data_IF_590752529853
#
_entry.id   IF_590752529853
#
_cell.length_a   1.000
_cell.length_b   1.000
_cell.length_c   1.000
_cell.angle_alpha   90.00
_cell.angle_beta   90.00
_cell.angle_gamma   90.00
#
_symmetry.space_group_name_H-M   'P 1'
#
loop_
_entity.id
_entity.type
_entity.pdbx_description
1 polymer ?
#
# COMPACT_ATOMS: atom_id res chain seq x y z
N UNK A 1 -69.04 -23.50 -51.11
CA UNK A 1 -69.14 -24.59 -50.19
C UNK A 1 -69.02 -23.58 -48.59
N UNK A 2 -69.62 -23.03 -48.81
CA UNK A 2 -69.95 -22.72 -46.88
C UNK A 2 -68.95 -22.47 -46.26
N UNK A 3 -69.20 -20.71 -45.73
CA UNK A 3 -69.59 -20.05 -44.67
C UNK A 3 -69.60 -19.92 -43.39
N UNK A 4 -69.03 -19.20 -42.88
CA UNK A 4 -70.03 -18.31 -41.75
C UNK A 4 -68.13 -17.21 -41.20
N UNK A 5 -68.72 -15.97 -40.93
CA UNK A 5 -69.65 -14.87 -40.20
C UNK A 5 -69.37 -15.06 -38.69
N UNK A 6 -69.18 -14.35 -37.58
CA UNK A 6 -69.30 -12.64 -37.23
C UNK A 6 -69.16 -12.22 -36.01
N UNK A 7 -68.95 -10.84 -35.69
CA UNK A 7 -68.78 -10.21 -34.75
C UNK A 7 -67.84 -10.40 -33.36
N UNK A 8 -67.54 -9.40 -32.56
CA UNK A 8 -68.22 -8.07 -31.80
C UNK A 8 -67.33 -7.61 -31.18
N UNK A 9 -66.38 -6.28 -31.49
CA UNK A 9 -66.92 -5.14 -30.95
C UNK A 9 -67.03 -5.06 -29.22
N UNK A 10 -66.36 -4.05 -28.94
CA UNK A 10 -66.56 -3.09 -27.22
C UNK A 10 -65.51 -2.92 -27.05
N UNK A 11 -64.55 -1.92 -26.40
CA UNK A 11 -64.97 -0.75 -26.11
C UNK A 11 -64.40 0.23 -24.93
N UNK A 12 -63.48 1.11 -25.43
CA UNK A 12 -63.25 1.71 -24.23
C UNK A 12 -64.11 2.89 -24.02
N UNK A 13 -63.64 2.88 -22.72
CA UNK A 13 -63.84 4.04 -21.63
C UNK A 13 -63.47 3.74 -20.01
N UNK A 14 -63.03 4.96 -19.67
CA UNK A 14 -63.01 5.41 -17.76
C UNK A 14 -62.98 4.74 -16.62
N UNK A 15 -62.11 4.93 -15.62
CA UNK A 15 -62.59 5.83 -14.92
C UNK A 15 -61.14 5.98 -13.89
N UNK A 16 -61.59 6.95 -12.99
CA UNK A 16 -60.68 8.21 -12.68
C UNK A 16 -60.68 7.43 -11.15
N UNK A 17 -59.65 7.94 -10.43
CA UNK A 17 -59.24 8.87 -8.89
C UNK A 17 -59.64 7.75 -7.87
N UNK A 18 -58.53 8.14 -7.21
CA UNK A 18 -58.32 8.02 -5.68
C UNK A 18 -58.67 6.91 -4.87
N UNK A 19 -57.40 6.51 -4.26
CA UNK A 19 -57.17 5.77 -2.58
C UNK A 19 -56.85 4.30 -2.54
N UNK A 20 -55.90 4.10 -2.51
CA UNK A 20 -55.89 2.86 -1.32
C UNK A 20 -54.13 2.84 -0.80
N UNK A 21 -54.36 2.93 0.30
CA UNK A 21 -53.28 2.60 1.01
C UNK A 21 -52.83 1.34 1.85
N UNK A 22 -51.88 0.76 1.16
CA UNK A 22 -51.43 -0.48 1.86
C UNK A 22 -50.16 -0.94 1.50
N UNK A 23 -48.79 -0.50 2.26
CA UNK A 23 -47.88 -1.70 2.60
C UNK A 23 -47.25 -2.60 1.50
N UNK A 24 -46.37 -2.03 1.27
CA UNK A 24 -44.93 -2.64 0.77
C UNK A 24 -43.62 -2.12 0.53
N UNK A 25 -42.58 -1.50 1.60
CA UNK A 25 -41.67 -0.95 2.01
C UNK A 25 -40.95 -2.42 2.25
N UNK A 26 -40.74 -3.04 0.58
CA UNK A 26 -39.50 -3.39 0.54
C UNK A 26 -38.62 -3.25 0.77
N UNK A 27 -37.88 -3.05 2.28
CA UNK A 27 -36.67 -2.60 2.94
C UNK A 27 -35.88 -3.68 2.10
N UNK A 28 -35.34 -3.55 0.94
CA UNK A 28 -33.67 -3.87 0.76
C UNK A 28 -32.61 -3.73 1.53
N UNK A 29 -32.38 -4.42 2.57
CA UNK A 29 -31.55 -4.32 3.15
C UNK A 29 -30.10 -5.36 2.66
N UNK A 30 -29.55 -4.61 1.83
CA UNK A 30 -28.37 -5.05 1.25
C UNK A 30 -27.54 -5.29 2.33
N UNK A 31 -27.62 -6.38 2.96
CA UNK A 31 -26.83 -7.42 3.59
C UNK A 31 -25.30 -7.28 2.96
N UNK A 32 -24.37 -6.11 3.28
CA UNK A 32 -23.42 -6.33 2.91
C UNK A 32 -22.49 -6.80 4.08
N UNK A 33 -22.34 -8.38 3.85
CA UNK A 33 -21.88 -9.06 4.52
C UNK A 33 -20.10 -8.35 4.41
N UNK A 34 -20.26 -7.99 5.17
CA UNK A 34 -18.42 -7.32 5.34
C UNK A 34 -17.63 -8.39 5.83
N UNK A 35 -16.94 -8.75 5.05
CA UNK A 35 -16.42 -9.91 5.28
C UNK A 35 -15.15 -9.84 6.32
N UNK A 36 -15.17 -10.46 7.18
CA UNK A 36 -13.71 -9.79 8.42
C UNK A 36 -12.23 -10.10 8.24
N UNK A 37 -11.65 -8.81 8.03
CA UNK A 37 -10.39 -8.64 7.29
C UNK A 37 -9.87 -8.73 8.78
N UNK A 38 -8.43 -9.69 8.80
CA UNK A 38 -6.77 -9.34 9.40
C UNK A 38 -5.89 -8.96 8.66
N UNK A 39 -4.85 -8.12 9.92
CA UNK A 39 -4.11 -7.40 9.10
C UNK A 39 -2.63 -8.65 9.90
N UNK A 40 -1.93 -9.16 8.85
CA UNK A 40 -0.47 -9.97 9.26
C UNK A 40 0.24 -9.11 8.77
N UNK A 41 1.71 -8.79 9.55
CA UNK A 41 2.88 -8.17 9.45
C UNK A 41 3.46 -9.59 8.85
N UNK A 42 4.27 -9.60 7.88
CA UNK A 42 5.08 -10.39 7.19
C UNK A 42 6.06 -9.96 7.02
N UNK A 43 7.65 -10.15 7.03
CA UNK A 43 8.57 -10.39 6.74
C UNK A 43 9.66 -10.49 5.47
N UNK A 44 9.72 -9.36 4.70
CA UNK A 44 10.07 -9.86 3.05
C UNK A 44 11.80 -9.97 3.20
N UNK A 45 12.40 -10.58 2.26
CA UNK A 45 13.81 -10.34 1.92
C UNK A 45 14.10 -8.80 1.23
N UNK A 46 15.35 -8.47 1.20
CA UNK A 46 15.30 -7.30 0.54
C UNK A 46 15.29 -7.91 -1.56
N UNK A 47 14.81 -6.98 -2.02
CA UNK A 47 14.79 -7.79 -3.59
C UNK A 47 16.84 -7.85 -4.08
N UNK A 48 17.63 -6.74 -3.76
CA UNK A 48 18.46 -7.19 -3.94
C UNK A 48 19.68 -8.17 -2.83
N UNK A 49 19.68 -9.32 -2.82
CA UNK A 49 20.12 -10.30 -1.98
C UNK A 49 21.55 -9.82 -1.62
N UNK A 50 22.01 -9.82 -2.66
CA UNK A 50 23.76 -9.77 -2.06
C UNK A 50 24.10 -8.02 -1.38
N UNK A 51 23.39 -7.32 -1.50
CA UNK A 51 23.56 -5.83 -0.99
C UNK A 51 23.02 -5.94 -0.02
N UNK A 52 21.98 -6.42 0.47
CA UNK A 52 21.21 -6.39 1.69
C UNK A 52 22.48 -8.09 2.49
N UNK A 53 23.11 -8.22 2.51
CA UNK A 53 24.14 -9.37 2.99
C UNK A 53 25.70 -8.30 3.78
N UNK A 54 25.73 -6.80 3.03
CA UNK A 54 26.49 -5.81 3.48
C UNK A 54 26.13 -5.44 4.50
N UNK A 55 26.83 -5.09 5.83
CA UNK A 55 26.11 -4.77 7.04
C UNK A 55 27.27 -3.97 7.75
N UNK A 56 28.59 -3.51 7.43
CA UNK A 56 29.12 -2.35 7.62
C UNK A 56 29.01 -1.42 6.29
N UNK A 57 28.69 -0.37 6.36
CA UNK A 57 28.39 0.10 5.03
C UNK A 57 29.26 1.64 5.45
N UNK A 58 29.85 2.54 4.66
CA UNK A 58 29.84 4.10 4.69
C UNK A 58 28.45 4.20 2.99
N UNK A 59 28.22 6.25 3.29
CA UNK A 59 28.00 6.66 2.87
C UNK A 59 28.66 8.12 2.13
N UNK A 60 29.11 7.55 0.90
CA UNK A 60 29.85 9.16 0.29
C UNK A 60 28.65 9.69 -0.59
N UNK A 61 29.41 11.32 -0.75
CA UNK A 61 28.52 12.20 -1.43
C UNK A 61 28.03 11.75 -2.62
N UNK A 62 26.58 12.20 -3.19
CA UNK A 62 26.33 11.70 -4.60
C UNK A 62 26.56 12.69 -5.20
N UNK A 63 26.93 12.64 -6.29
CA UNK A 63 27.39 13.15 -7.35
C UNK A 63 25.70 13.97 -8.18
N UNK A 64 25.56 15.48 -8.40
CA UNK A 64 23.86 15.81 -9.04
C UNK A 64 23.53 16.87 -8.17
N UNK A 65 21.97 17.52 -8.89
CA UNK A 65 21.98 18.44 -7.54
C UNK A 65 21.24 17.60 -6.45
N UNK A 66 21.77 18.51 -5.00
CA UNK A 66 21.13 17.94 -3.92
C UNK A 66 21.97 16.74 -3.33
N UNK A 67 23.27 16.15 -4.36
CA UNK A 67 23.41 14.73 -3.34
C UNK A 67 23.98 14.88 -2.56
N UNK A 68 24.32 16.05 -1.78
CA UNK A 68 25.22 15.59 -0.17
C UNK A 68 23.93 15.64 0.36
N UNK A 69 23.12 16.19 0.59
CA UNK A 69 22.08 16.13 1.46
C UNK A 69 21.24 15.02 0.91
N UNK A 70 21.58 14.26 -0.05
CA UNK A 70 20.23 13.14 -0.46
C UNK A 70 21.22 12.22 0.42
N UNK A 71 22.41 12.10 -0.09
CA UNK A 71 23.54 10.92 0.99
C UNK A 71 23.30 10.86 2.61
N UNK A 72 22.96 12.10 2.74
CA UNK A 72 22.43 12.42 4.22
C UNK A 72 21.42 11.56 4.77
N UNK A 73 20.60 11.87 4.03
CA UNK A 73 19.11 11.51 4.01
C UNK A 73 18.96 9.66 4.01
N UNK A 74 20.02 9.38 2.90
CA UNK A 74 20.08 8.13 2.74
C UNK A 74 20.80 7.35 4.04
N UNK A 75 22.01 8.11 4.49
CA UNK A 75 22.78 7.76 6.00
C UNK A 75 21.11 7.53 7.36
N UNK A 76 20.68 8.67 7.01
CA UNK A 76 19.30 8.46 8.28
C UNK A 76 18.61 7.11 7.80
N UNK A 77 18.09 7.22 6.26
CA UNK A 77 17.33 5.56 6.57
C UNK A 77 17.93 4.47 6.79
N UNK A 78 19.57 4.48 6.27
CA UNK A 78 20.34 2.97 7.08
C UNK A 78 20.38 3.02 8.18
N UNK A 79 20.65 3.99 9.14
CA UNK A 79 20.59 3.88 10.61
C UNK A 79 19.54 3.60 11.01
N UNK A 80 18.42 4.02 10.73
CA UNK A 80 16.75 3.98 11.37
C UNK A 80 16.70 2.35 11.02
N UNK A 81 17.06 2.05 10.05
CA UNK A 81 16.52 0.75 9.75
C UNK A 81 16.86 -0.56 11.00
N UNK A 82 16.10 -1.03 11.71
CA UNK A 82 16.29 -2.14 12.67
C UNK A 82 15.23 -3.59 11.95
N UNK A 83 15.93 -4.25 12.72
CA UNK A 83 15.12 -5.97 12.17
C UNK A 83 15.33 -6.29 13.39
N UNK A 84 14.05 -6.89 14.23
CA UNK A 84 13.98 -7.67 15.82
C UNK A 84 14.77 -6.78 16.80
N UNK A 85 14.34 -5.84 16.90
CA UNK A 85 15.17 -4.87 17.69
C UNK A 85 16.64 -4.57 17.49
N UNK A 86 16.86 -4.98 16.74
CA UNK A 86 18.44 -4.50 16.30
C UNK A 86 18.58 -4.07 14.94
N UNK A 87 19.79 -3.24 15.02
CA UNK A 87 20.23 -2.34 13.54
C UNK A 87 20.18 -3.37 12.97
N UNK A 88 19.89 -3.60 11.45
CA UNK A 88 20.61 -3.70 10.26
C UNK A 88 22.10 -3.45 9.52
N UNK A 89 22.17 -2.21 9.63
CA UNK A 89 23.19 -2.29 9.34
C UNK A 89 24.31 -1.46 10.60
N UNK A 90 25.61 -1.38 9.97
CA UNK A 90 26.87 -0.60 11.18
C UNK A 90 27.06 0.18 10.21
N UNK A 91 27.01 1.92 10.44
CA UNK A 91 27.56 3.00 9.96
C UNK A 91 28.68 3.78 10.23
N UNK A 92 29.75 3.31 9.05
CA UNK A 92 31.26 3.98 9.23
C UNK A 92 30.66 5.48 9.94
N UNK A 93 31.26 6.39 11.03
CA UNK A 93 31.62 7.68 11.09
C UNK A 93 31.54 8.19 9.86
N UNK A 94 30.76 9.16 9.71
CA UNK A 94 31.17 10.58 8.81
C UNK A 94 32.48 11.35 8.95
N UNK A 95 32.50 11.70 10.14
CA UNK A 95 33.71 12.47 10.03
C UNK A 95 34.97 11.61 10.18
N UNK A 96 34.97 10.35 10.20
CA UNK A 96 36.12 9.78 9.69
C UNK A 96 36.35 9.78 8.15
N UNK A 97 34.84 9.52 7.52
CA UNK A 97 34.89 9.78 6.00
C UNK A 97 35.16 11.29 5.42
N UNK A 98 35.20 11.85 6.19
CA UNK A 98 35.17 13.34 5.57
C UNK A 98 36.98 13.40 5.84
N UNK A 99 37.16 13.11 7.18
CA UNK A 99 39.00 13.37 7.79
C UNK A 99 40.04 12.87 6.29
N UNK A 100 39.52 11.45 6.04
CA UNK A 100 39.69 10.60 4.91
C UNK A 100 39.65 11.64 3.66
N UNK A 101 38.94 11.88 2.98
CA UNK A 101 38.69 12.64 1.88
C UNK A 101 39.42 13.65 1.98
N UNK A 102 39.69 14.52 3.01
CA UNK A 102 40.85 15.59 3.10
C UNK A 102 42.12 15.60 2.95
N UNK A 103 42.52 14.30 3.73
CA UNK A 103 44.05 13.98 3.84
C UNK A 103 44.46 13.49 2.65
N UNK A 104 43.59 13.07 2.07
CA UNK A 104 43.75 11.98 0.60
C UNK A 104 43.76 12.54 -0.66
N UNK A 105 43.43 14.08 -0.45
CA UNK A 105 42.87 14.85 -1.61
C UNK A 105 41.82 14.31 -2.43
N UNK A 106 40.82 13.70 -2.34
CA UNK A 106 39.68 13.15 -2.95
C UNK A 106 38.66 13.83 -3.78
N UNK A 107 38.60 14.96 -2.76
CA UNK A 107 37.31 16.01 -2.41
C UNK A 107 37.51 17.10 -3.92
N UNK A 108 38.78 16.46 -4.32
CA UNK A 108 38.65 17.44 -5.39
C UNK A 108 38.17 16.55 -7.21
N UNK A 109 37.97 15.71 -6.98
CA UNK A 109 37.34 14.74 -8.07
C UNK A 109 35.49 15.15 -7.85
N UNK A 110 35.30 15.32 -8.78
CA UNK A 110 33.37 15.18 -8.69
C UNK A 110 32.72 14.14 -8.58
N UNK A 111 33.60 13.12 -9.56
CA UNK A 111 33.08 11.99 -9.69
C UNK A 111 33.92 11.05 -8.73
N UNK A 112 33.23 9.98 -8.18
CA UNK A 112 34.09 9.38 -7.52
C UNK A 112 33.94 7.90 -7.85
N UNK A 113 34.80 7.24 -8.71
CA UNK A 113 34.88 5.88 -9.29
C UNK A 113 35.06 4.83 -8.57
N UNK A 114 34.30 3.52 -8.72
CA UNK A 114 34.59 2.30 -7.69
C UNK A 114 35.34 1.90 -6.98
N UNK A 115 37.20 2.45 -7.90
CA UNK A 115 37.87 1.88 -7.12
C UNK A 115 38.08 2.87 -6.35
N UNK A 116 38.11 4.03 -5.99
CA UNK A 116 38.20 5.36 -5.49
C UNK A 116 37.33 4.84 -3.92
N UNK A 117 36.17 4.69 -4.59
CA UNK A 117 35.45 4.50 -3.19
C UNK A 117 35.65 3.19 -2.77
N UNK A 118 36.04 1.90 -3.20
CA UNK A 118 36.66 0.68 -2.34
C UNK A 118 37.85 1.36 -2.26
N UNK A 119 38.90 2.15 -1.97
CA UNK A 119 40.29 2.60 -1.37
C UNK A 119 39.28 3.59 -0.63
N UNK A 120 38.75 4.30 -0.54
CA UNK A 120 38.36 4.84 0.87
C UNK A 120 37.63 4.22 1.91
N UNK A 121 36.53 3.27 1.45
CA UNK A 121 35.79 2.05 2.40
C UNK A 121 36.82 1.04 2.82
N UNK A 122 38.18 0.85 2.32
CA UNK A 122 39.39 0.40 3.21
C UNK A 122 39.63 1.02 4.15
N UNK A 123 39.96 2.29 4.35
CA UNK A 123 40.72 3.08 5.39
C UNK A 123 39.85 3.19 6.26
N UNK A 124 38.27 3.38 5.82
CA UNK A 124 37.43 3.41 6.86
C UNK A 124 36.49 2.35 7.39
N UNK A 125 37.09 1.32 7.36
CA UNK A 125 36.54 0.15 8.01
C UNK A 125 35.39 -0.48 6.82
N UNK A 126 34.66 -0.14 6.16
CA UNK A 126 33.64 -0.34 5.92
C UNK A 126 33.35 -1.60 4.27
N UNK A 127 32.64 -2.35 4.47
CA UNK A 127 32.41 -3.72 3.47
C UNK A 127 31.95 -3.36 2.39
N UNK A 128 30.88 -1.72 2.35
CA UNK A 128 30.47 -1.55 1.43
C UNK A 128 30.30 0.24 1.18
N UNK A 129 30.41 0.33 0.16
CA UNK A 129 30.29 1.69 0.06
C UNK A 129 29.04 2.12 -0.63
N UNK A 130 28.07 2.88 -0.04
CA UNK A 130 26.86 3.91 -1.07
C UNK A 130 27.37 5.20 -1.90
N UNK A 131 26.97 4.98 -2.73
CA UNK A 131 27.41 6.59 -3.83
C UNK A 131 26.41 6.96 -4.71
N UNK A 132 26.39 7.62 -5.56
CA UNK A 132 25.75 7.43 -6.94
C UNK A 132 25.55 9.09 -7.47
N UNK A 133 24.61 8.91 -8.25
CA UNK A 133 24.05 10.18 -8.84
C UNK A 133 22.54 10.94 -8.52
N UNK A 134 22.39 11.74 -7.99
CA UNK A 134 20.80 12.76 -8.63
C UNK A 134 20.92 12.90 -9.91
N UNK A 135 19.75 12.20 -10.31
CA UNK A 135 19.88 12.59 -12.09
C UNK A 135 19.02 13.64 -12.23
N UNK A 136 17.74 13.56 -11.36
CA UNK A 136 16.67 14.81 -11.35
C UNK A 136 16.17 15.72 -9.63
N UNK A 137 16.17 16.58 -9.57
CA UNK A 137 15.70 16.90 -8.97
C UNK A 137 14.67 18.60 -8.83
N UNK A 138 13.42 18.31 -9.50
CA UNK A 138 13.29 19.94 -9.87
C UNK A 138 11.45 19.49 -9.82
N UNK A 139 11.01 20.79 -9.73
CA UNK A 139 9.14 21.04 -9.63
C UNK A 139 8.84 21.79 -10.88
N UNK A 140 7.74 21.41 -11.36
CA UNK A 140 7.45 22.04 -12.54
C UNK A 140 5.74 22.77 -12.52
N UNK A 141 5.29 23.71 -12.43
CA UNK A 141 4.29 24.51 -12.41
C UNK A 141 3.49 24.15 -13.79
N UNK A 142 2.58 23.88 -14.24
CA UNK A 142 1.65 23.80 -15.24
C UNK A 142 0.03 24.91 -15.48
N UNK A 143 0.30 25.71 -16.19
CA UNK A 143 -1.39 26.45 -15.74
C UNK A 143 -2.35 25.75 -16.33
N UNK A 144 -3.63 26.16 -15.89
CA UNK A 144 -4.91 25.39 -16.88
C UNK A 144 -6.03 26.12 -16.19
N UNK A 145 -6.94 25.87 -16.49
CA UNK A 145 -8.42 26.94 -16.08
C UNK A 145 -9.46 25.61 -16.21
N UNK A 146 -9.99 26.22 -15.01
CA UNK A 146 -11.49 25.59 -14.48
C UNK A 146 -13.11 26.25 -14.89
N UNK A 147 -13.92 25.38 -15.35
CA UNK A 147 -14.93 26.10 -15.69
C UNK A 147 -15.40 25.86 -13.79
N UNK A 148 -16.19 27.48 -13.79
CA UNK A 148 -17.33 27.89 -12.71
C UNK A 148 -18.89 28.11 -13.09
N UNK A 149 -19.20 28.44 -12.35
CA UNK A 149 -20.85 28.69 -12.71
C UNK A 149 -21.50 29.61 -11.53
N UNK A 150 -21.84 30.75 -12.13
CA UNK A 150 -22.49 31.95 -10.47
C UNK A 150 -24.05 32.05 -10.97
N UNK A 151 -24.80 32.36 -10.33
CA UNK A 151 -25.81 33.01 -10.35
C UNK A 151 -25.85 34.33 -10.82
N UNK A 152 -26.10 34.39 -12.03
CA UNK A 152 -26.20 36.10 -12.95
C UNK A 152 -27.05 36.85 -12.01
N UNK A 153 -28.43 35.97 -12.23
CA UNK A 153 -29.80 37.13 -11.75
C UNK A 153 -30.39 36.05 -10.86
N UNK A 154 -30.92 36.25 -9.47
CA UNK A 154 -32.25 36.01 -8.65
C UNK A 154 -33.22 36.50 -8.68
N UNK A 155 -34.35 35.09 -8.73
CA UNK A 155 -35.59 35.96 -8.32
C UNK A 155 -35.81 37.24 -7.19
N UNK A 156 -36.55 37.90 -7.37
CA UNK A 156 -36.43 39.23 -6.12
C UNK A 156 -38.31 38.66 -5.73
N UNK A 157 -38.06 38.05 -4.44
CA UNK A 157 -39.44 37.87 -3.57
C UNK A 157 -39.45 38.98 -2.43
N UNK A 158 -40.80 38.65 -1.86
CA UNK A 158 -41.43 39.67 -0.79
C UNK A 158 -41.93 39.29 0.57
N UNK A 159 -41.36 39.14 1.52
CA UNK A 159 -42.30 38.58 2.54
C UNK A 159 -43.11 39.22 3.23
N UNK A 160 -43.95 38.95 4.36
CA UNK A 160 -45.18 39.57 4.99
C UNK A 160 -45.18 40.82 5.61
N UNK A 161 -43.83 41.24 5.50
CA UNK A 161 -43.76 42.81 6.02
C UNK A 161 -43.45 43.73 4.64
N UNK A 162 -43.54 43.28 3.89
CA UNK A 162 -42.95 44.29 2.45
C UNK A 162 -40.99 44.68 2.40
N UNK A 163 -40.41 43.43 2.51
CA UNK A 163 -38.97 43.51 2.51
C UNK A 163 -38.58 42.80 1.52
N UNK A 164 -37.88 42.89 0.75
CA UNK A 164 -37.43 42.20 -0.33
C UNK A 164 -35.91 41.19 -0.08
N UNK A 165 -36.04 39.83 -0.43
CA UNK A 165 -35.28 39.12 -0.11
C UNK A 165 -34.96 37.96 -1.70
N UNK A 166 -33.85 37.26 -1.86
CA UNK A 166 -33.21 36.70 -3.01
C UNK A 166 -33.86 35.29 -3.10
N UNK A 167 -34.91 35.01 -4.18
CA UNK A 167 -35.32 33.35 -4.53
C UNK A 167 -34.47 33.05 -4.91
N UNK A 168 -35.01 31.86 -6.09
CA UNK A 168 -34.28 30.80 -6.33
C UNK A 168 -32.91 32.04 -7.49
N UNK A 169 -32.30 31.38 -8.00
CA UNK A 169 -31.26 31.55 -9.54
C UNK A 169 -32.13 31.20 -10.51
N UNK A 170 -32.47 32.27 -11.49
CA UNK A 170 -33.52 32.48 -12.91
C UNK A 170 -31.93 32.21 -13.89
N UNK A 171 -30.77 32.62 -13.67
CA UNK A 171 -30.07 32.67 -14.64
C UNK A 171 -28.51 32.27 -14.57
N UNK A 172 -28.01 31.45 -14.69
CA UNK A 172 -26.21 30.76 -14.67
C UNK A 172 -25.27 31.43 -15.59
N UNK A 173 -24.15 31.56 -15.17
CA UNK A 173 -23.39 32.29 -15.48
C UNK A 173 -22.02 31.81 -15.79
N UNK A 174 -21.10 31.28 -16.29
CA UNK A 174 -20.39 30.29 -16.54
C UNK A 174 -19.15 31.23 -16.49
N UNK A 175 -17.82 31.01 -15.38
CA UNK A 175 -16.69 31.99 -15.94
C UNK A 175 -15.31 30.89 -15.57
N UNK A 176 -14.31 31.00 -15.58
CA UNK A 176 -13.36 30.29 -15.94
C UNK A 176 -12.21 30.57 -14.52
N UNK A 177 -11.88 29.79 -13.65
CA UNK A 177 -10.77 30.11 -12.88
C UNK A 177 -9.55 29.66 -13.28
N UNK A 178 -8.68 30.46 -13.09
CA UNK A 178 -6.97 30.04 -13.31
C UNK A 178 -7.02 28.84 -12.35
N UNK A 179 -5.82 28.01 -12.75
CA UNK A 179 -5.82 26.63 -11.31
C UNK A 179 -4.13 26.45 -12.20
N UNK A 180 -3.21 26.07 -11.14
CA UNK A 180 -1.86 25.37 -11.12
C UNK A 180 -1.76 23.98 -10.91
N UNK A 181 -1.42 23.42 -11.46
CA UNK A 181 -0.94 21.78 -11.62
C UNK A 181 0.58 22.01 -11.21
N UNK A 182 0.75 21.32 -10.20
CA UNK A 182 2.24 21.13 -9.67
C UNK A 182 2.57 19.79 -9.85
N UNK A 183 4.10 19.80 -10.77
CA UNK A 183 4.69 18.52 -11.16
C UNK A 183 6.16 18.30 -10.73
N UNK A 184 6.49 17.72 -9.06
CA UNK A 184 7.59 17.39 -8.73
C UNK A 184 8.33 16.11 -9.18
N UNK A 185 9.64 15.70 -9.53
CA UNK A 185 10.40 14.83 -9.76
C UNK A 185 11.67 14.70 -9.12
N UNK A 186 11.88 13.35 -8.81
CA UNK A 186 12.94 13.49 -8.00
C UNK A 186 13.66 11.97 -8.65
N UNK A 187 14.66 12.02 -8.99
CA UNK A 187 15.47 10.60 -9.47
C UNK A 187 16.84 10.61 -8.85
N UNK A 188 17.07 9.13 -8.46
CA UNK A 188 18.79 8.98 -8.09
C UNK A 188 18.89 7.46 -8.97
N UNK A 189 20.21 7.17 -8.99
CA UNK A 189 20.66 5.64 -9.11
C UNK A 189 22.05 6.10 -8.29
N UNK A 190 21.38 5.84 -6.59
CA UNK A 190 22.14 4.77 -5.75
C UNK A 190 23.04 3.67 -6.47
N UNK A 191 24.13 3.53 -5.81
CA UNK A 191 25.02 2.18 -6.11
C UNK A 191 25.97 1.91 -4.77
N UNK A 192 25.30 0.09 -4.33
CA UNK A 192 26.58 -0.18 -3.90
C UNK A 192 27.98 -0.93 -3.86
N UNK A 193 28.79 -0.36 -3.57
CA UNK A 193 30.11 -0.87 -4.30
C UNK A 193 30.87 -1.67 -3.07
N UNK A 194 31.39 -2.83 -3.86
CA UNK A 194 31.64 -4.03 -2.58
C UNK A 194 33.59 -3.74 -2.47
N UNK A 195 33.64 -3.43 -1.19
CA UNK A 195 34.89 -2.50 -1.00
C UNK A 195 36.20 -4.05 -1.21
N UNK A 196 35.99 -4.98 -1.14
CA UNK A 196 36.57 -6.17 -1.47
C UNK A 196 36.92 -6.41 -2.65
N UNK A 197 36.12 -6.24 -3.70
CA UNK A 197 36.24 -6.61 -5.06
C UNK A 197 36.35 -5.43 -6.07
N UNK A 198 36.05 -3.91 -5.25
CA UNK A 198 35.52 -2.65 -5.88
C UNK A 198 34.27 -3.08 -7.13
N UNK A 199 33.65 -4.60 -6.99
CA UNK A 199 32.54 -4.06 -7.73
C UNK A 199 31.18 -3.76 -7.24
N UNK A 200 30.58 -3.86 -8.16
CA UNK A 200 28.73 -2.96 -7.85
C UNK A 200 27.99 -4.06 -7.49
N UNK A 201 27.80 -4.18 -6.48
CA UNK A 201 26.13 -5.24 -5.71
C UNK A 201 25.13 -4.96 -6.19
N UNK A 202 24.73 -3.37 -6.00
CA UNK A 202 23.37 -2.44 -6.38
C UNK A 202 23.57 -1.79 -7.10
N UNK A 203 22.97 -1.16 -7.92
CA UNK A 203 22.17 -0.39 -8.73
C UNK A 203 21.00 0.13 -9.42
N UNK A 204 20.35 0.72 -9.25
CA UNK A 204 19.28 1.26 -9.83
C UNK A 204 18.74 2.35 -10.23
N UNK A 205 18.10 2.63 -11.22
CA UNK A 205 17.47 4.15 -11.32
C UNK A 205 16.60 3.79 -10.99
N UNK A 206 15.84 4.79 -9.72
CA UNK A 206 15.00 5.11 -8.92
C UNK A 206 14.30 6.39 -9.28
N UNK A 207 13.44 6.57 -9.50
CA UNK A 207 12.73 8.01 -9.72
C UNK A 207 10.74 7.99 -9.35
N UNK A 208 10.48 9.12 -8.68
CA UNK A 208 9.60 9.40 -8.29
C UNK A 208 8.72 10.57 -8.50
N UNK A 209 7.12 10.70 -9.11
CA UNK A 209 6.71 12.23 -9.84
C UNK A 209 5.53 12.19 -7.45
N UNK A 210 5.43 13.60 -7.49
CA UNK A 210 4.07 13.83 -6.83
C UNK A 210 3.92 15.07 -7.58
N UNK A 211 2.11 14.67 -7.73
CA UNK A 211 1.60 16.04 -8.10
C UNK A 211 0.72 16.96 -7.53
N UNK A 212 0.67 17.71 -7.29
CA UNK A 212 -0.99 18.54 -7.11
C UNK A 212 -1.16 19.81 -7.49
N UNK A 213 -2.71 19.82 -7.33
CA UNK A 213 -3.15 20.56 -7.87
C UNK A 213 -4.02 21.74 -7.02
N UNK A 214 -4.11 23.27 -7.83
CA UNK A 214 -5.31 23.93 -6.78
C UNK A 214 -5.58 24.94 -7.87
N UNK A 215 -6.45 25.38 -7.42
CA UNK A 215 -7.11 26.96 -7.56
C UNK A 215 -7.19 27.97 -7.08
N UNK A 216 -6.74 29.42 -7.95
CA UNK A 216 -7.35 30.63 -6.80
C UNK A 216 -8.60 31.18 -6.27
N UNK A 217 -9.63 30.28 -6.56
CA UNK A 217 -10.85 30.05 -5.83
C UNK A 217 -10.81 29.69 -4.66
N UNK A 218 -10.00 28.05 -4.66
CA UNK A 218 -9.74 27.15 -3.73
C UNK A 218 -7.85 27.37 -3.29
N UNK A 219 -7.92 26.14 -2.89
CA UNK A 219 -6.62 25.54 -1.70
C UNK A 219 -5.87 25.85 -2.82
N UNK A 220 -4.20 26.58 -2.71
CA UNK A 220 -3.09 26.51 -4.09
C UNK A 220 -3.13 25.05 -3.97
N UNK A 221 -2.06 24.36 -4.66
CA UNK A 221 -1.32 23.43 -4.91
C UNK A 221 -0.23 23.34 -3.58
N UNK A 222 0.06 22.21 -3.04
CA UNK A 222 0.97 21.84 -2.14
C UNK A 222 2.32 22.62 -2.62
N UNK A 223 3.03 22.99 -1.46
CA UNK A 223 4.31 23.35 -1.37
C UNK A 223 5.56 22.27 -2.33
N UNK A 224 6.16 23.40 -3.20
CA UNK A 224 7.15 22.59 -4.08
C UNK A 224 8.23 21.79 -3.43
N UNK A 225 8.65 22.45 -1.66
CA UNK A 225 9.32 21.40 -0.81
C UNK A 225 9.04 20.51 -0.51
N UNK A 226 7.61 20.43 -0.27
CA UNK A 226 6.58 19.81 0.54
C UNK A 226 6.23 18.23 -0.57
N UNK A 227 6.49 18.62 -1.94
CA UNK A 227 6.06 17.78 -2.71
C UNK A 227 7.31 17.15 -3.27
N UNK A 228 8.89 17.97 -3.10
CA UNK A 228 9.83 17.15 -3.54
C UNK A 228 10.12 16.07 -2.40
N UNK A 229 10.17 16.53 -1.26
CA UNK A 229 10.31 15.78 -0.17
C UNK A 229 9.43 14.39 -0.55
N UNK A 230 8.05 14.32 -0.56
CA UNK A 230 7.13 13.52 -0.51
C UNK A 230 7.63 12.48 -1.99
N UNK A 231 8.46 13.14 -2.76
CA UNK A 231 9.18 12.35 -4.24
C UNK A 231 10.33 11.60 -3.30
N UNK A 232 10.80 12.24 -2.73
CA UNK A 232 12.32 12.15 -2.32
C UNK A 232 12.10 10.43 -1.67
N UNK A 233 11.22 11.03 -0.04
CA UNK A 233 10.59 9.78 0.58
C UNK A 233 10.12 8.36 -0.30
N UNK A 234 9.78 8.52 -1.26
CA UNK A 234 9.22 7.54 -2.38
C UNK A 234 10.12 6.52 -2.63
N UNK A 235 11.33 7.56 -2.76
CA UNK A 235 12.63 7.22 -3.74
C UNK A 235 13.46 6.26 -2.57
N UNK A 236 13.41 6.67 -1.29
CA UNK A 236 14.05 6.03 -0.22
C UNK A 236 13.75 4.72 0.12
N UNK A 237 12.28 5.16 0.60
CA UNK A 237 11.72 3.69 0.71
C UNK A 237 11.99 2.41 -0.33
N UNK A 238 12.10 2.85 -1.18
CA UNK A 238 11.73 2.04 -2.73
C UNK A 238 13.59 1.57 -2.45
N UNK A 239 14.46 2.31 -2.38
CA UNK A 239 16.24 1.96 -1.91
C UNK A 239 16.42 0.44 -0.57
N UNK A 240 15.09 1.19 0.42
CA UNK A 240 15.34 0.53 1.85
C UNK A 240 14.73 -0.63 1.26
N UNK A 241 13.81 -1.40 0.61
CA UNK A 241 13.62 -2.62 -0.15
C UNK A 241 14.28 -3.16 -1.16
N UNK A 242 14.63 -2.20 -1.90
CA UNK A 242 16.24 -2.69 -2.22
C UNK A 242 17.37 -3.58 -1.80
N UNK A 243 17.80 -2.60 -0.57
CA UNK A 243 19.13 -3.14 0.18
C UNK A 243 18.54 -3.93 1.66
N UNK A 244 17.36 -3.95 1.97
CA UNK A 244 16.80 -4.92 3.60
C UNK A 244 15.78 -5.52 3.01
N UNK A 245 15.77 -6.61 4.42
CA UNK A 245 14.36 -6.41 4.41
C UNK A 245 13.66 -5.72 5.00
N UNK A 246 11.94 -6.12 4.62
CA UNK A 246 10.94 -5.43 4.89
C UNK A 246 9.54 -5.86 5.32
N UNK A 247 9.14 -5.39 6.25
CA UNK A 247 7.70 -5.78 6.71
C UNK A 247 7.12 -5.33 5.33
N UNK A 248 5.96 -6.40 4.69
CA UNK A 248 4.94 -5.84 4.39
C UNK A 248 3.59 -6.67 5.15
N UNK A 249 2.26 -5.13 5.17
CA UNK A 249 1.48 -5.57 5.71
C UNK A 249 -0.10 -6.43 5.00
N UNK A 250 -0.04 -7.69 5.21
CA UNK A 250 -1.22 -8.02 4.37
C UNK A 250 -2.04 -8.10 4.84
N UNK A 251 -3.26 -7.49 4.36
CA UNK A 251 -4.57 -8.46 4.86
C UNK A 251 -5.43 -9.46 4.06
N UNK A 252 -5.80 -10.15 5.29
CA UNK A 252 -6.52 -11.55 4.90
C UNK A 252 -8.07 -11.57 5.60
N UNK A 253 -8.86 -11.91 4.37
CA UNK A 253 -10.36 -12.42 4.62
C UNK A 253 -10.36 -13.81 5.37
N UNK A 254 -10.72 -13.53 6.38
CA UNK A 254 -11.42 -14.95 7.24
C UNK A 254 -12.47 -15.67 6.43
N UNK A 255 -12.30 -17.05 6.73
CA UNK A 255 -13.80 -18.04 6.39
C UNK A 255 -14.54 -17.79 7.40
N UNK A 256 -16.32 -17.73 7.64
CA UNK A 256 -17.14 -17.66 8.27
C UNK A 256 -18.15 -18.99 7.22
N UNK A 257 -17.88 -19.75 6.68
CA UNK A 257 -18.71 -20.68 5.87
C UNK A 257 -19.00 -21.94 7.45
N UNK A 258 -19.82 -22.46 7.49
CA UNK A 258 -20.18 -23.23 8.28
C UNK A 258 -20.21 -24.42 7.84
N UNK A 259 -19.67 -24.66 6.77
CA UNK A 259 -19.96 -26.05 5.94
C UNK A 259 -18.95 -26.77 6.44
N UNK A 260 -19.43 -28.17 6.73
CA UNK A 260 -18.90 -29.20 7.07
C UNK A 260 -18.58 -29.31 9.25
N UNK A 261 -19.64 -28.46 9.45
CA UNK A 261 -19.73 -28.04 11.00
C UNK A 261 -21.25 -28.44 10.96
N UNK A 262 -21.21 -29.60 12.04
CA UNK A 262 -22.37 -30.17 12.30
C UNK A 262 -22.99 -29.94 13.54
N UNK A 263 -22.06 -29.50 14.84
CA UNK A 263 -22.13 -29.15 15.99
C UNK A 263 -22.50 -27.71 15.88
N UNK A 264 -23.59 -27.17 16.86
CA UNK A 264 -23.55 -25.77 17.47
C UNK A 264 -22.56 -25.01 17.90
N UNK A 265 -22.22 -26.07 18.99
CA UNK A 265 -20.90 -25.55 19.84
C UNK A 265 -19.41 -24.81 19.13
N UNK A 266 -19.54 -25.68 18.03
CA UNK A 266 -18.17 -25.55 16.60
C UNK A 266 -18.92 -24.45 15.52
N UNK A 267 -19.98 -23.83 15.34
CA UNK A 267 -20.42 -22.72 14.49
C UNK A 267 -20.30 -21.87 15.81
N UNK A 268 -20.68 -21.49 16.52
CA UNK A 268 -20.41 -20.84 17.84
C UNK A 268 -19.22 -20.21 18.07
N UNK A 269 -17.80 -21.25 18.33
CA UNK A 269 -16.56 -20.97 18.55
C UNK A 269 -16.25 -20.73 16.91
N UNK A 270 -16.21 -21.00 15.97
CA UNK A 270 -16.20 -20.76 15.04
C UNK A 270 -16.20 -18.82 14.35
N UNK A 271 -17.52 -18.40 14.84
CA UNK A 271 -17.91 -17.06 14.93
C UNK A 271 -17.72 -16.07 16.03
N UNK A 272 -17.02 -16.88 17.52
CA UNK A 272 -16.69 -16.30 18.15
C UNK A 272 -14.98 -15.93 18.08
N UNK A 273 -14.57 -16.99 17.16
CA UNK A 273 -13.10 -16.49 16.74
C UNK A 273 -12.91 -15.50 15.93
N UNK A 274 -13.75 -15.50 15.05
CA UNK A 274 -13.72 -14.25 14.30
C UNK A 274 -13.40 -12.54 14.70
N UNK A 275 -14.66 -12.69 15.50
CA UNK A 275 -14.81 -11.30 16.84
C UNK A 275 -14.08 -11.00 17.72
N UNK A 276 -13.02 -12.45 18.08
CA UNK A 276 -11.56 -11.91 18.31
C UNK A 276 -10.81 -11.44 17.88
N UNK A 277 -10.85 -12.22 16.56
CA UNK A 277 -9.64 -11.63 15.38
C UNK A 277 -9.47 -10.12 14.88
N UNK A 278 -11.00 -10.13 14.94
CA UNK A 278 -11.25 -8.62 14.43
C UNK A 278 -11.09 -7.57 15.11
N UNK A 279 -11.00 -8.02 16.37
CA UNK A 279 -10.58 -6.94 17.40
C UNK A 279 -8.96 -7.36 18.08
N UNK A 280 -8.41 -8.21 17.30
CA UNK A 280 -6.72 -8.07 17.18
C UNK A 280 -6.16 -8.97 18.36
N UNK A 281 -7.18 -9.62 18.35
CA UNK A 281 -6.90 -10.94 19.57
C UNK A 281 -6.87 -12.45 19.00
N UNK A 282 -5.56 -12.25 18.32
CA UNK A 282 -5.41 -13.44 17.48
C UNK A 282 -5.21 -14.51 17.99
N UNK A 283 -4.21 -14.82 19.35
CA UNK A 283 -4.16 -15.50 20.19
C UNK A 283 -5.57 -16.71 20.59
N UNK A 284 -6.29 -15.58 20.60
CA UNK A 284 -7.10 -16.46 21.37
C UNK A 284 -8.29 -16.94 20.41
N UNK A 285 -8.42 -16.58 19.53
CA UNK A 285 -9.86 -16.94 18.13
C UNK A 285 -8.10 -18.30 18.10
N UNK A 286 -7.37 -18.14 17.29
CA UNK A 286 -6.48 -19.72 17.22
C UNK A 286 -6.71 -20.62 18.48
N UNK A 287 -6.60 -20.29 19.28
CA UNK A 287 -7.43 -21.46 20.64
C UNK A 287 -8.77 -21.77 20.57
N UNK A 288 -9.64 -21.19 20.21
CA UNK A 288 -10.93 -20.78 19.84
C UNK A 288 -11.49 -21.52 18.72
N UNK A 289 -10.64 -21.47 17.63
CA UNK A 289 -10.85 -22.53 16.37
C UNK A 289 -10.16 -23.88 16.18
N UNK A 290 -8.89 -23.71 17.32
CA UNK A 290 -8.27 -25.48 17.45
C UNK A 290 -9.26 -26.38 17.96
N UNK A 291 -10.16 -25.66 19.05
CA UNK A 291 -11.05 -26.17 19.89
C UNK A 291 -12.28 -27.14 19.25
N UNK A 292 -12.50 -25.60 18.46
CA UNK A 292 -14.02 -25.99 17.30
C UNK A 292 -13.73 -27.26 16.10
N UNK A 293 -11.99 -26.83 15.53
CA UNK A 293 -12.14 -28.26 15.01
C UNK A 293 -11.63 -29.63 15.69
N UNK A 294 -11.46 -29.44 16.82
CA UNK A 294 -12.18 -31.33 17.10
C UNK A 294 -13.34 -32.07 16.98
N UNK A 295 -14.24 -30.90 16.72
CA UNK A 295 -15.53 -31.61 16.94
C UNK A 295 -15.91 -31.53 15.23
N UNK A 296 -15.37 -30.53 14.08
CA UNK A 296 -15.72 -30.18 12.86
C UNK A 296 -14.06 -30.55 12.21
N UNK A 297 -13.62 -31.82 11.94
CA UNK A 297 -11.83 -31.56 11.47
C UNK A 297 -11.94 -31.28 10.54
N UNK A 298 -12.82 -31.51 9.49
CA UNK A 298 -12.62 -31.20 7.83
C UNK A 298 -13.43 -30.07 7.46
N UNK A 299 -13.74 -29.32 8.94
CA UNK A 299 -14.37 -27.93 8.03
C UNK A 299 -13.47 -26.90 7.53
N UNK A 300 -13.33 -26.19 6.08
CA UNK A 300 -12.63 -25.58 4.68
C UNK A 300 -12.68 -24.38 6.24
N UNK A 301 -13.42 -23.74 6.54
CA UNK A 301 -13.00 -22.46 7.23
C UNK A 301 -12.37 -22.64 8.70
N UNK A 302 -12.60 -23.47 9.13
CA UNK A 302 -11.55 -23.94 10.18
C UNK A 302 -10.27 -24.04 9.83
N UNK A 303 -10.49 -25.01 9.00
CA UNK A 303 -8.65 -25.46 8.49
C UNK A 303 -8.13 -23.89 8.11
N UNK A 304 -8.77 -23.76 6.95
CA UNK A 304 -8.50 -22.35 7.01
C UNK A 304 -7.93 -21.07 7.58
N UNK A 305 -8.63 -21.03 8.37
CA UNK A 305 -8.68 -20.11 9.44
C UNK A 305 -7.49 -20.31 10.65
N UNK A 306 -7.21 -21.57 11.13
CA UNK A 306 -6.35 -21.88 10.91
C UNK A 306 -4.79 -21.73 10.98
N UNK A 307 -4.70 -22.27 9.46
CA UNK A 307 -3.78 -21.57 8.49
C UNK A 307 -3.15 -20.09 8.60
N UNK A 308 -4.10 -19.50 8.35
CA UNK A 308 -3.91 -17.99 9.09
C UNK A 308 -3.34 -17.87 10.40
N UNK A 309 -3.58 -18.95 11.21
CA UNK A 309 -3.08 -18.36 12.79
C UNK A 309 -1.69 -19.27 12.59
N UNK A 310 -1.03 -20.01 11.63
CA UNK A 310 0.17 -20.36 11.56
C UNK A 310 0.91 -19.86 10.68
N UNK A 311 0.58 -18.84 9.69
CA UNK A 311 0.99 -17.83 9.06
C UNK A 311 1.63 -16.30 10.01
N UNK A 312 0.39 -16.30 10.91
CA UNK A 312 0.45 -15.40 11.38
C UNK A 312 1.69 -15.61 12.96
N UNK A 313 2.35 -16.66 13.04
CA UNK A 313 3.28 -16.98 14.15
C UNK A 313 4.62 -17.18 13.03
N UNK A 314 4.41 -17.27 12.10
CA UNK A 314 5.64 -17.40 10.88
C UNK A 314 5.97 -18.64 10.54
N UNK A 315 4.89 -19.79 10.65
CA UNK A 315 5.24 -21.75 10.39
C UNK A 315 4.38 -21.67 9.38
N UNK A 316 5.13 -21.21 8.31
CA UNK A 316 4.98 -20.93 6.85
C UNK A 316 4.26 -23.11 6.44
N UNK A 317 5.37 -23.37 6.78
CA UNK A 317 5.32 -25.24 6.59
C UNK A 317 3.68 -25.71 7.30
N UNK A 318 3.30 -25.53 8.69
CA UNK A 318 2.20 -25.50 8.93
C UNK A 318 0.74 -24.85 8.66
N UNK A 319 0.92 -23.75 8.03
CA UNK A 319 0.11 -22.84 7.27
C UNK A 319 -0.27 -23.81 5.81
N UNK A 320 0.82 -23.82 5.09
CA UNK A 320 0.47 -24.61 3.84
C UNK A 320 0.21 -25.87 3.95
N UNK A 321 -0.34 -26.70 4.92
CA UNK A 321 -0.53 -27.95 4.96
C UNK A 321 -1.99 -27.36 5.74
N UNK A 322 -2.65 -26.91 6.24
CA UNK A 322 -3.94 -26.47 6.67
C UNK A 322 -4.77 -25.54 5.35
N UNK A 323 -3.92 -24.83 4.95
CA UNK A 323 -4.14 -24.27 3.35
C UNK A 323 -4.57 -24.97 2.46
N UNK A 324 -3.51 -26.53 2.38
CA UNK A 324 -3.89 -27.59 1.26
C UNK A 324 -4.85 -28.37 1.58
N UNK A 325 -5.16 -28.51 3.30
CA UNK A 325 -6.26 -28.99 3.48
C UNK A 325 -7.71 -28.72 3.41
N UNK A 326 -7.26 -27.88 3.62
CA UNK A 326 -9.06 -26.43 3.61
C UNK A 326 -9.15 -26.56 1.59
N UNK A 327 -8.58 -26.54 1.02
CA UNK A 327 -8.46 -26.77 -0.50
C UNK A 327 -9.17 -27.49 -0.79
N UNK A 328 -8.93 -28.93 -0.51
CA UNK A 328 -9.37 -30.50 -0.62
C UNK A 328 -11.04 -30.31 0.16
N UNK A 329 -11.21 -29.99 1.17
CA UNK A 329 -12.43 -29.83 1.64
C UNK A 329 -13.47 -29.24 0.66
N UNK A 330 -12.58 -28.13 0.29
CA UNK A 330 -13.83 -27.35 -0.34
C UNK A 330 -13.84 -27.66 -1.91
N UNK A 331 -13.08 -28.46 -2.27
CA UNK A 331 -13.42 -29.30 -3.74
C UNK A 331 -13.84 -28.80 -4.81
N UNK A 332 -13.85 -27.37 -4.91
CA UNK A 332 -13.97 -26.38 -5.82
C UNK A 332 -12.66 -25.33 -5.66
N UNK A 333 -12.54 -24.61 -6.83
CA UNK A 333 -11.33 -23.39 -6.82
C UNK A 333 -11.77 -22.01 -5.87
N UNK A 334 -11.24 -21.90 -4.76
CA UNK A 334 -11.69 -20.58 -3.80
C UNK A 334 -10.28 -19.60 -4.07
N UNK A 335 -10.92 -18.05 -4.47
CA UNK A 335 -9.78 -17.06 -4.00
C UNK A 335 -9.40 -16.75 -3.03
N UNK A 336 -9.37 -17.01 -1.95
CA UNK A 336 -9.08 -16.67 -0.06
C UNK A 336 -7.78 -17.69 -0.07
N UNK A 337 -8.37 -19.41 -0.61
CA UNK A 337 -7.50 -20.16 -0.22
C UNK A 337 -6.46 -20.47 -1.04
N UNK A 338 -6.44 -19.57 -2.97
CA UNK A 338 -5.69 -19.52 -3.62
C UNK A 338 -4.75 -18.86 -3.25
N UNK A 339 -4.96 -17.22 -3.02
CA UNK A 339 -4.14 -16.14 -2.54
C UNK A 339 -3.56 -16.54 -1.28
N UNK A 340 -3.61 -17.47 -0.02
CA UNK A 340 -3.27 -17.80 0.95
C UNK A 340 -1.82 -19.18 0.48
N UNK A 341 -2.54 -20.39 -0.30
CA UNK A 341 -1.10 -20.88 -0.91
C UNK A 341 -0.07 -20.26 -1.41
N UNK A 342 -0.37 -19.55 -2.34
CA UNK A 342 0.54 -18.56 -2.95
C UNK A 342 1.30 -17.84 -2.22
N UNK A 343 0.62 -17.00 -1.33
CA UNK A 343 1.33 -16.28 -0.14
C UNK A 343 2.50 -17.03 0.56
N UNK A 344 2.17 -18.81 1.23
CA UNK A 344 3.07 -19.08 1.89
C UNK A 344 3.85 -19.77 1.28
N UNK A 345 3.55 -20.37 0.03
CA UNK A 345 4.55 -20.86 -0.79
C UNK A 345 5.53 -19.75 -1.44
N UNK A 346 5.81 -18.77 -1.40
CA UNK A 346 6.45 -17.49 -1.32
C UNK A 346 7.05 -16.77 0.03
N UNK A 347 6.10 -17.59 1.26
CA UNK A 347 7.07 -17.59 2.32
C UNK A 347 8.57 -18.33 2.65
N UNK A 348 7.60 -19.71 2.11
CA UNK A 348 8.88 -20.95 2.31
C UNK A 348 9.73 -20.75 1.35
N UNK A 349 9.90 -20.08 -0.39
CA UNK A 349 11.10 -19.93 -0.88
C UNK A 349 12.06 -19.20 -0.48
N UNK A 350 11.34 -17.68 0.24
CA UNK A 350 12.01 -16.97 0.42
C UNK A 350 12.72 -16.90 2.23
N UNK A 351 12.15 -18.27 2.26
CA UNK A 351 13.22 -18.70 3.86
C UNK A 351 14.35 -18.47 3.69
N UNK A 352 14.96 -19.18 2.67
CA UNK A 352 16.59 -19.20 3.11
C UNK A 352 17.27 -17.82 2.77
N UNK A 353 17.10 -17.27 1.83
CA UNK A 353 17.26 -15.82 1.50
C UNK A 353 17.48 -14.86 3.42
N UNK A 354 15.59 -15.01 3.64
CA UNK A 354 15.48 -13.94 4.47
C UNK A 354 16.21 -14.27 5.77
N UNK A 355 16.80 -15.49 6.31
CA UNK A 355 17.93 -16.46 7.25
C UNK A 355 19.28 -15.88 6.97
N UNK A 356 19.72 -15.81 5.48
CA UNK A 356 20.70 -15.25 5.13
C UNK A 356 21.04 -13.64 5.76
N UNK A 357 19.99 -12.69 5.53
CA UNK A 357 19.89 -11.70 5.24
C UNK A 357 19.79 -10.88 7.00
N UNK A 358 19.08 -12.05 7.65
CA UNK A 358 19.13 -11.65 9.04
C UNK A 358 19.91 -11.87 9.91
N UNK A 359 20.96 -13.16 9.54
CA UNK A 359 22.08 -13.09 10.42
C UNK A 359 22.91 -11.83 10.19
#
# INVERSE_FOLDING_TARGET
MNRHHITQRDGFHGLSFKKLCALCIILFTVLTGCATKIRINMLQPAEYHQASLTKTVAVLPFSGPGGQEFAAEIEGVLASKSIDDKQYFTLVDRASIDKIMSEQQFSQSALIDQKTAAKIGKLVGAQGIYTGVVTAAHVKDSNYREKRQECAQHEIKRDKKGNEYEGKCISWKNYFVPCTRRDAHFSATPKLIDVSTAKILYSRNLSKSETSSGCEDRSPPKDEQELLDNAKEAVKRQFLKDVAPYYVTVEIKLMDSTDQIDSADAKDKLSLGIDFAEKGRMDNACEIWGQARIAAPNSPALLYNLGVCAESRGDADAALNLYKQADKQIGKPDDDITLALNRVSLAIKNRKKLTEQIK
#
